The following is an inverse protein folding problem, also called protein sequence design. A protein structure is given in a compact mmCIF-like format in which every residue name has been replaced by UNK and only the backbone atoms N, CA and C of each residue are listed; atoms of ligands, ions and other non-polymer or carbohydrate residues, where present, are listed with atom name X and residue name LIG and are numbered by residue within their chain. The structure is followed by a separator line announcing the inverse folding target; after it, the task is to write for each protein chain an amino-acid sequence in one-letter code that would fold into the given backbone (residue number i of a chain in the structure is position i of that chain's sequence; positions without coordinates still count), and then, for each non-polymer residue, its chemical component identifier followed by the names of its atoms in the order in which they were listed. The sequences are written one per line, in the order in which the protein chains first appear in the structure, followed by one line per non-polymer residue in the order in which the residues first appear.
data_IF_691192024337
#
_entry.id   IF_691192024337
#
_cell.length_a   1.000
_cell.length_b   1.000
_cell.length_c   1.000
_cell.angle_alpha   90.00
_cell.angle_beta   90.00
_cell.angle_gamma   90.00
#
_symmetry.space_group_name_H-M   'P 1'
#
loop_
_entity.id
_entity.type
_entity.pdbx_description
1 polymer ?
#
# COMPACT_ATOMS: atom_id res chain seq x y z
N UNK A 1 39.57 -14.10 -4.44
CA UNK A 1 38.65 -12.55 -4.30
C UNK A 1 36.68 -13.63 -3.94
N UNK A 2 36.32 -13.44 -2.08
CA UNK A 2 35.27 -13.97 -2.30
C UNK A 2 34.38 -13.04 -2.74
N UNK A 3 33.12 -14.16 -3.74
CA UNK A 3 31.48 -13.37 -4.08
C UNK A 3 31.12 -12.99 -3.07
N UNK A 4 30.85 -11.79 -2.79
CA UNK A 4 29.77 -11.37 -1.89
C UNK A 4 28.52 -12.12 -2.39
N UNK A 5 27.98 -12.99 -2.21
CA UNK A 5 26.68 -13.40 -2.68
C UNK A 5 25.65 -12.98 -1.35
N UNK A 6 26.05 -12.08 -0.73
CA UNK A 6 25.02 -11.86 -0.03
C UNK A 6 24.29 -9.92 -0.58
N UNK A 7 23.06 -9.71 -0.35
CA UNK A 7 22.38 -9.02 -0.32
C UNK A 7 22.35 -8.06 0.45
N UNK A 8 22.84 -6.43 0.79
CA UNK A 8 22.55 -6.21 1.97
C UNK A 8 21.28 -5.31 2.28
N UNK A 9 20.13 -5.91 3.61
CA UNK A 9 19.10 -5.55 3.73
C UNK A 9 19.03 -4.13 4.78
N UNK A 10 18.01 -3.19 4.21
CA UNK A 10 18.68 -1.60 5.08
C UNK A 10 18.36 -2.08 6.79
N UNK A 11 18.31 -1.35 7.88
CA UNK A 11 18.70 -2.49 9.09
C UNK A 11 17.59 -1.63 9.78
N UNK A 12 17.13 -0.34 8.84
CA UNK A 12 16.00 1.01 9.52
C UNK A 12 14.56 0.82 8.82
N UNK A 13 13.98 0.14 8.46
CA UNK A 13 12.96 -0.36 8.10
C UNK A 13 11.73 0.25 8.05
N UNK A 14 10.69 0.93 7.73
CA UNK A 14 9.42 0.96 8.36
C UNK A 14 8.91 0.19 8.95
N UNK A 15 8.13 0.04 9.90
CA UNK A 15 6.96 -0.62 10.82
C UNK A 15 6.45 -1.78 10.21
N UNK A 16 5.75 -1.60 8.93
CA UNK A 16 5.15 -2.47 8.19
C UNK A 16 5.85 -3.17 7.32
N UNK A 17 6.88 -2.44 6.59
CA UNK A 17 8.34 -3.34 5.63
C UNK A 17 8.99 -4.42 7.05
N UNK A 18 9.30 -3.93 8.00
CA UNK A 18 10.08 -4.22 9.25
C UNK A 18 9.53 -5.68 9.31
N UNK A 19 7.89 -5.73 9.64
CA UNK A 19 7.20 -6.92 10.07
C UNK A 19 7.37 -7.71 8.84
N UNK A 20 7.51 -7.49 7.60
CA UNK A 20 7.38 -8.68 6.46
C UNK A 20 8.12 -9.24 6.26
N UNK A 21 9.32 -8.50 6.54
CA UNK A 21 10.99 -8.47 6.64
C UNK A 21 11.75 -9.10 7.89
N UNK A 22 10.80 -9.19 8.66
CA UNK A 22 11.20 -10.23 9.91
C UNK A 22 11.66 -11.26 9.61
N UNK A 23 12.85 -11.45 10.64
CA UNK A 23 14.00 -12.70 10.49
C UNK A 23 14.57 -12.76 9.24
N UNK A 24 14.89 -11.65 8.00
CA UNK A 24 16.13 -11.93 7.48
C UNK A 24 16.90 -10.44 8.80
N UNK A 25 18.29 -11.21 8.34
CA UNK A 25 18.95 -10.25 9.02
C UNK A 25 19.68 -9.16 8.31
N UNK A 26 20.69 -8.32 8.84
CA UNK A 26 20.94 -7.07 7.53
C UNK A 26 22.10 -7.44 6.05
N UNK A 27 21.68 -8.61 6.02
CA UNK A 27 22.36 -9.23 5.35
C UNK A 27 21.86 -10.76 4.57
N UNK A 28 21.42 -10.94 3.02
CA UNK A 28 20.84 -12.30 3.28
C UNK A 28 21.75 -12.71 1.95
N UNK A 29 21.75 -13.91 2.12
CA UNK A 29 23.03 -15.27 1.42
C UNK A 29 22.16 -15.95 0.34
N UNK A 30 22.19 -14.87 -1.01
CA UNK A 30 21.56 -15.69 -2.56
C UNK A 30 21.77 -16.65 -2.45
N UNK A 31 22.70 -17.58 -1.86
CA UNK A 31 23.30 -19.29 -2.03
C UNK A 31 22.32 -19.91 -1.22
N UNK A 32 21.53 -19.48 -0.32
CA UNK A 32 21.13 -19.67 0.32
C UNK A 32 19.36 -19.47 -0.17
N UNK A 33 18.94 -21.23 -0.45
CA UNK A 33 17.32 -20.50 -0.66
C UNK A 33 16.32 -20.89 0.08
N UNK A 34 16.75 -20.28 1.94
CA UNK A 34 15.80 -20.76 2.52
C UNK A 34 15.75 -18.67 3.22
N UNK A 35 16.83 -18.49 2.73
CA UNK A 35 16.72 -16.60 3.23
C UNK A 35 15.75 -16.25 2.24
N UNK A 36 16.78 -16.35 0.82
CA UNK A 36 16.23 -15.91 -0.18
C UNK A 36 14.38 -16.29 -0.41
N UNK A 37 14.18 -17.36 -0.10
CA UNK A 37 12.51 -17.52 0.07
C UNK A 37 12.08 -16.37 1.02
N UNK A 38 12.17 -16.18 1.91
CA UNK A 38 12.15 -15.13 3.38
C UNK A 38 12.03 -13.94 2.88
N UNK A 39 12.72 -13.59 1.82
CA UNK A 39 13.08 -11.97 0.98
C UNK A 39 11.75 -12.18 0.07
N UNK A 40 11.82 -13.04 -0.94
CA UNK A 40 10.68 -12.64 -1.64
C UNK A 40 9.40 -12.97 -1.43
N UNK A 41 9.04 -13.50 -0.26
CA UNK A 41 7.90 -13.70 0.52
C UNK A 41 7.64 -12.21 1.33
N UNK A 42 8.52 -11.45 1.93
CA UNK A 42 8.07 -10.84 2.70
C UNK A 42 8.53 -9.57 1.64
N UNK A 43 8.66 -9.42 0.57
CA UNK A 43 8.50 -8.08 -0.67
C UNK A 43 7.36 -8.58 -1.05
N UNK A 44 6.63 -9.73 -1.64
CA UNK A 44 5.30 -10.35 -1.98
C UNK A 44 4.32 -9.72 -1.10
N UNK A 45 4.40 -10.15 0.23
CA UNK A 45 3.54 -9.79 0.82
C UNK A 45 3.18 -8.01 1.44
N UNK A 46 4.28 -7.56 1.44
CA UNK A 46 4.25 -6.20 1.10
C UNK A 46 4.02 -5.60 0.08
N UNK A 47 4.20 -6.01 -0.55
CA UNK A 47 3.35 -5.40 -2.50
C UNK A 47 1.85 -5.83 -2.29
N UNK A 48 1.91 -7.07 -2.08
CA UNK A 48 -0.03 -7.20 -1.62
C UNK A 48 -0.91 -6.30 -0.63
N UNK A 49 -0.02 -5.93 0.22
CA UNK A 49 -0.56 -5.06 1.44
C UNK A 49 -0.76 -3.36 0.59
N UNK A 50 0.86 -3.24 -0.42
CA UNK A 50 0.48 -1.72 -0.45
C UNK A 50 -0.19 -1.60 -1.92
N UNK A 51 -0.63 -3.01 -2.67
CA UNK A 51 -1.75 -2.67 -3.70
C UNK A 51 -2.78 -2.88 -2.83
N UNK A 52 -3.39 -3.41 -2.18
CA UNK A 52 -4.66 -3.57 -1.17
C UNK A 52 -4.90 -1.98 -0.79
N UNK A 53 -4.38 -1.23 -0.16
CA UNK A 53 -4.54 0.19 0.43
C UNK A 53 -4.27 0.54 -0.39
N UNK A 54 -3.57 0.98 -2.07
CA UNK A 54 -3.89 1.43 -2.66
C UNK A 54 -5.51 1.59 -3.87
N UNK A 55 -5.58 0.28 -3.74
CA UNK A 55 -7.07 0.25 -4.29
C UNK A 55 -8.33 0.85 -3.46
N UNK A 56 -8.13 0.81 -1.74
CA UNK A 56 -8.71 1.20 -0.68
C UNK A 56 -8.50 2.67 -0.96
N UNK A 57 -7.80 3.55 -1.16
CA UNK A 57 -7.38 4.75 -1.41
C UNK A 57 -7.55 5.28 -2.48
N UNK A 58 -7.98 4.39 -3.46
CA UNK A 58 -8.71 4.87 -4.77
C UNK A 58 -10.26 5.10 -5.06
N UNK A 59 -10.95 3.54 -4.21
CA UNK A 59 -12.65 3.72 -3.61
C UNK A 59 -12.79 4.78 -3.29
N UNK A 60 -11.73 5.20 -2.00
CA UNK A 60 -12.45 5.83 -1.03
C UNK A 60 -12.05 7.65 -1.68
N UNK A 61 -10.74 7.84 -2.48
CA UNK A 61 -10.70 9.05 -3.13
C UNK A 61 -11.38 9.85 -4.27
N UNK A 62 -12.22 8.48 -4.90
CA UNK A 62 -12.56 8.83 -6.23
C UNK A 62 -14.09 9.63 -5.33
N UNK A 63 -14.76 10.63 -5.57
CA UNK A 63 -15.79 10.99 -4.92
C UNK A 63 -17.29 10.64 -6.41
N UNK A 64 -16.42 10.52 -7.43
CA UNK A 64 -17.75 10.38 -8.86
C UNK A 64 -17.24 8.35 -9.06
N UNK A 65 -18.48 7.91 -9.36
CA UNK A 65 -18.38 6.94 -10.22
C UNK A 65 -17.89 6.50 -11.36
N UNK A 66 -16.87 6.24 -11.87
CA UNK A 66 -16.18 6.20 -12.83
C UNK A 66 -16.78 4.90 -13.86
N UNK A 67 -17.38 5.15 -15.42
CA UNK A 67 -17.13 4.10 -16.06
C UNK A 67 -17.15 2.36 -15.68
N UNK A 68 -17.02 1.41 -15.59
CA UNK A 68 -16.77 0.44 -15.18
C UNK A 68 -15.59 -0.35 -15.97
N UNK A 69 -15.37 0.40 -17.24
CA UNK A 69 -14.35 -0.13 -18.12
C UNK A 69 -12.99 1.02 -17.63
N UNK A 70 -13.28 2.41 -17.17
CA UNK A 70 -12.62 3.42 -16.70
C UNK A 70 -11.74 2.92 -15.41
N UNK A 71 -12.72 2.21 -14.78
CA UNK A 71 -12.09 1.98 -13.51
C UNK A 71 -11.02 0.31 -13.62
N UNK A 72 -11.41 0.08 -14.55
CA UNK A 72 -10.19 -1.61 -14.50
C UNK A 72 -9.03 -0.89 -15.22
N UNK A 73 -9.06 -0.26 -16.15
CA UNK A 73 -7.71 0.65 -16.30
C UNK A 73 -6.95 1.27 -15.25
N UNK A 74 -7.82 1.64 -14.28
CA UNK A 74 -6.83 2.58 -13.37
C UNK A 74 -6.03 1.14 -12.61
N UNK A 75 -7.72 0.31 -12.47
CA UNK A 75 -6.86 -0.87 -11.07
C UNK A 75 -5.58 -1.33 -11.77
N UNK A 76 -5.58 -1.59 -13.30
CA UNK A 76 -4.34 -2.21 -13.82
C UNK A 76 -3.01 -1.34 -13.47
N UNK A 77 -3.59 -0.30 -14.16
CA UNK A 77 -2.48 1.42 -13.66
C UNK A 77 -1.76 0.95 -12.27
N UNK A 78 -2.71 0.80 -11.35
CA UNK A 78 -2.64 0.83 -9.64
C UNK A 78 -1.70 -0.26 -9.31
N UNK A 79 -1.66 -1.68 -10.22
CA UNK A 79 -1.19 -2.74 -9.38
C UNK A 79 0.42 -2.66 -9.93
N UNK A 80 0.46 -2.10 -11.56
CA UNK A 80 1.61 -1.94 -12.42
C UNK A 80 2.32 -0.95 -11.81
N UNK A 81 1.40 0.63 -11.05
CA UNK A 81 2.42 1.67 -10.71
C UNK A 81 2.70 1.29 -9.40
N UNK A 82 2.42 0.73 -8.33
CA UNK A 82 2.82 0.07 -7.11
C UNK A 82 3.85 -1.26 -7.28
N UNK A 83 3.62 -1.67 -8.20
CA UNK A 83 4.87 -2.85 -8.18
C UNK A 83 6.15 -2.28 -8.69
N UNK A 84 6.58 -0.90 -9.28
CA UNK A 84 7.60 0.15 -9.54
C UNK A 84 7.83 0.46 -8.46
N UNK A 85 6.73 1.29 -7.68
CA UNK A 85 6.83 1.93 -6.43
C UNK A 85 7.95 0.72 -5.47
N UNK A 86 6.99 0.31 -5.41
CA UNK A 86 7.37 -1.03 -4.39
C UNK A 86 9.06 -2.02 -4.68
N UNK A 87 9.17 -1.88 -6.03
CA UNK A 87 10.86 -2.31 -6.16
C UNK A 87 11.81 -1.28 -6.12
N UNK A 88 11.05 0.20 -6.08
CA UNK A 88 12.16 0.73 -5.82
C UNK A 88 12.01 1.49 -4.78
N UNK A 89 11.40 1.50 -3.75
CA UNK A 89 11.23 2.78 -2.36
C UNK A 89 10.15 2.18 -1.44
N UNK A 90 10.26 0.64 -1.58
CA UNK A 90 9.27 -0.14 -0.78
C UNK A 90 9.98 -0.49 0.77
N UNK A 91 11.43 -0.59 0.88
CA UNK A 91 12.00 -0.63 1.76
C UNK A 91 11.94 0.66 2.59
N UNK A 92 12.66 1.55 1.87
CA UNK A 92 13.10 2.74 2.74
C UNK A 92 12.10 3.74 2.38
N UNK A 93 11.07 3.41 2.58
CA UNK A 93 9.90 5.05 2.24
C UNK A 93 8.52 4.16 3.09
N UNK A 94 8.18 5.06 3.73
CA UNK A 94 6.56 4.81 4.19
C UNK A 94 5.62 4.34 3.47
N UNK A 95 5.54 3.96 2.54
CA UNK A 95 4.43 3.80 1.41
C UNK A 95 3.52 3.13 2.22
N UNK A 96 3.23 1.57 2.77
CA UNK A 96 2.20 1.11 3.25
C UNK A 96 1.27 2.19 4.11
N UNK A 97 2.29 2.71 5.37
CA UNK A 97 1.69 3.56 6.39
C UNK A 97 0.72 5.00 5.80
N UNK A 98 1.64 5.29 4.55
CA UNK A 98 0.92 6.47 3.62
C UNK A 98 0.11 6.57 3.45
N UNK A 99 -0.15 5.05 2.61
CA UNK A 99 -1.34 4.50 2.18
C UNK A 99 -2.69 4.84 3.12
N UNK A 100 -2.09 3.91 4.25
CA UNK A 100 -3.11 3.46 5.84
C UNK A 100 -3.38 4.83 5.85
N UNK A 101 -2.90 5.97 6.07
CA UNK A 101 -2.90 7.18 6.91
C UNK A 101 -3.95 8.12 5.70
N UNK A 102 -3.94 7.67 4.42
CA UNK A 102 -4.67 8.48 3.36
C UNK A 102 -6.26 7.40 3.27
N UNK A 103 -6.44 6.27 3.60
CA UNK A 103 -7.69 6.05 3.63
C UNK A 103 -8.34 5.90 4.83
N UNK A 104 -7.48 5.87 5.64
CA UNK A 104 -8.42 7.00 7.34
C UNK A 104 -9.00 8.48 6.85
N UNK A 105 -8.06 8.93 6.78
CA UNK A 105 -8.41 10.27 6.12
C UNK A 105 -9.53 10.77 5.33
N UNK A 106 -9.62 10.14 4.20
CA UNK A 106 -10.82 9.81 3.62
C UNK A 106 -12.05 8.95 3.52
N UNK A 107 -11.97 8.34 4.56
CA UNK A 107 -12.84 6.96 4.88
C UNK A 107 -13.52 8.99 6.15
N UNK A 108 -12.92 8.85 7.14
CA UNK A 108 -13.27 10.10 8.11
C UNK A 108 -14.16 11.46 7.30
N UNK A 109 -13.66 11.73 6.20
CA UNK A 109 -14.06 12.66 5.59
C UNK A 109 -15.80 12.53 4.79
N UNK A 110 -15.54 11.31 4.10
CA UNK A 110 -16.99 10.61 3.42
C UNK A 110 -18.21 10.17 4.49
N UNK A 111 -17.43 9.75 6.01
CA UNK A 111 -18.48 10.18 6.72
C UNK A 111 -19.03 11.55 7.52
N UNK A 112 -18.21 12.46 7.51
CA UNK A 112 -18.62 13.81 7.75
C UNK A 112 -19.58 14.24 6.91
N UNK A 113 -19.20 14.33 5.51
CA UNK A 113 -19.79 14.51 4.24
C UNK A 113 -21.30 14.10 4.26
N UNK A 114 -21.23 12.71 4.57
CA UNK A 114 -23.04 12.05 4.12
C UNK A 114 -23.71 12.41 5.52
N UNK A 115 -23.03 12.70 6.54
CA UNK A 115 -23.98 13.37 7.60
C UNK A 115 -24.39 14.75 7.57
N UNK A 116 -23.94 15.61 6.95
CA UNK A 116 -24.30 17.31 6.51
C UNK A 116 -25.16 17.15 5.60
N UNK A 117 -25.24 16.22 4.78
CA UNK A 117 -26.31 16.03 3.64
C UNK A 117 -27.52 15.29 4.03
N UNK A 118 -27.10 14.53 4.75
CA UNK A 118 -28.82 14.24 5.74
C UNK A 118 -29.25 15.27 6.37
N UNK A 119 -28.59 16.30 6.96
CA UNK A 119 -28.85 17.49 8.31
C UNK A 119 -29.41 18.58 7.35
N UNK A 120 -29.03 18.41 6.07
CA UNK A 120 -29.65 19.17 4.97
C UNK A 120 -31.13 19.32 4.46
N UNK A 121 -31.16 18.24 4.21
CA UNK A 121 -32.54 16.91 3.52
C UNK A 121 -33.48 17.26 4.51
N UNK A 122 -33.18 17.42 5.85
CA UNK A 122 -34.60 17.39 6.58
C UNK A 122 -34.66 18.79 7.12
N UNK A 123 -33.73 19.40 7.14
CA UNK A 123 -34.49 20.91 7.45
C UNK A 123 -35.48 21.27 5.91
N UNK A 124 -35.22 21.25 4.76
CA UNK A 124 -36.00 21.59 3.27
C UNK A 124 -37.02 20.71 3.62
N UNK A 125 -37.70 19.65 4.38
CA UNK A 125 -38.56 18.63 4.07
C UNK A 125 -39.52 19.50 5.54
N UNK A 126 -38.82 20.23 6.22
CA UNK A 126 -40.03 21.16 7.39
C UNK A 126 -40.58 22.28 7.10
N UNK A 127 -39.61 23.05 5.53
CA UNK A 127 -40.67 24.21 5.19
C UNK A 127 -41.13 24.00 4.08
#
# INVERSE_FOLDING_TARGET
MQRETVIPVPDNLWPVADFFMKGLGGEVNVADEGEMATLIRGFMLLYLTVVVFAILAYKFGFAKKLSPLKSLIIYILLIIGTFFLTIIFGLNLPLAESLFIIAIVMGVYRLRLSQERKQNNNKKAEQ
#
